data_IF_340012700442
#
_entry.id   IF_340012700442
#
_cell.length_a   1.000
_cell.length_b   1.000
_cell.length_c   1.000
_cell.angle_alpha   90.00
_cell.angle_beta   90.00
_cell.angle_gamma   90.00
#
_symmetry.space_group_name_H-M   'P 1'
#
loop_
_entity.id
_entity.type
_entity.pdbx_description
1 polymer ?
#
# COMPACT_ATOMS: atom_id res chain seq x y z
N UNK A 1 -23.37 -38.83 36.49
CA UNK A 1 -24.22 -37.64 36.84
C UNK A 1 -23.25 -36.65 37.68
N UNK A 2 -22.24 -36.01 36.90
CA UNK A 2 -21.43 -34.64 37.35
C UNK A 2 -22.07 -33.46 36.94
N UNK A 3 -22.15 -32.89 38.35
CA UNK A 3 -22.54 -31.37 38.40
C UNK A 3 -21.59 -30.06 38.27
N UNK A 4 -21.62 -29.76 37.47
CA UNK A 4 -20.78 -28.97 36.66
C UNK A 4 -21.31 -27.40 37.05
N UNK A 5 -21.36 -26.96 38.21
CA UNK A 5 -21.36 -25.54 39.06
C UNK A 5 -21.11 -24.75 37.89
N UNK A 6 -21.84 -23.57 37.79
CA UNK A 6 -20.97 -21.90 37.11
C UNK A 6 -20.96 -21.46 38.09
N UNK A 7 -19.93 -20.57 38.46
CA UNK A 7 -19.77 -19.37 39.31
C UNK A 7 -21.13 -17.96 38.67
N UNK A 8 -21.81 -17.52 40.19
CA UNK A 8 -22.48 -16.54 39.91
C UNK A 8 -21.93 -15.29 39.96
N UNK A 9 -22.05 -14.38 38.23
CA UNK A 9 -21.82 -13.53 37.87
C UNK A 9 -22.50 -12.47 38.44
N UNK A 10 -22.24 -11.05 39.67
CA UNK A 10 -23.24 -10.26 39.83
C UNK A 10 -22.87 -9.51 38.65
N UNK A 11 -24.17 -8.26 38.51
CA UNK A 11 -24.42 -6.90 37.49
C UNK A 11 -24.03 -5.96 37.89
N UNK A 12 -22.94 -5.64 38.15
CA UNK A 12 -22.57 -4.11 38.74
C UNK A 12 -20.98 -3.66 38.07
N UNK A 13 -20.93 -2.65 37.82
CA UNK A 13 -19.59 -1.56 37.32
C UNK A 13 -19.04 -1.77 35.87
N UNK A 14 -19.45 -1.67 35.14
CA UNK A 14 -18.89 -1.23 33.56
C UNK A 14 -17.68 -0.15 34.49
N UNK A 15 -16.47 -0.27 34.66
CA UNK A 15 -15.35 0.59 34.30
C UNK A 15 -15.20 0.70 33.11
N UNK A 16 -15.37 1.84 32.49
CA UNK A 16 -14.80 2.12 31.07
C UNK A 16 -13.09 2.36 31.32
N UNK A 17 -12.27 1.12 30.80
CA UNK A 17 -10.89 1.27 30.84
C UNK A 17 -10.95 2.14 29.71
N UNK A 18 -10.41 3.47 29.48
CA UNK A 18 -10.07 4.21 28.46
C UNK A 18 -8.85 3.20 27.68
N UNK A 19 -8.80 3.24 26.60
CA UNK A 19 -7.61 2.54 25.55
C UNK A 19 -6.50 3.14 25.60
N UNK A 20 -5.07 2.13 25.77
CA UNK A 20 -3.69 2.82 26.51
C UNK A 20 -3.49 3.32 25.53
N UNK A 21 -3.73 3.70 24.41
CA UNK A 21 -2.93 4.55 23.02
C UNK A 21 -3.29 5.91 23.11
N UNK A 22 -3.25 6.95 23.83
CA UNK A 22 -3.06 8.14 23.59
C UNK A 22 -1.69 8.77 23.84
N UNK A 23 -0.78 8.26 22.46
CA UNK A 23 0.49 9.61 23.08
C UNK A 23 0.38 10.35 22.48
N UNK A 24 0.65 11.13 23.69
CA UNK A 24 0.87 12.88 23.78
C UNK A 24 2.19 12.93 23.60
N UNK A 25 2.43 13.52 21.98
CA UNK A 25 3.64 14.09 21.66
C UNK A 25 3.54 15.06 22.09
N UNK A 26 4.42 15.45 23.25
CA UNK A 26 4.64 16.72 22.97
C UNK A 26 5.44 17.42 22.49
N UNK A 27 5.01 18.68 21.94
CA UNK A 27 5.73 19.28 20.85
C UNK A 27 7.17 19.67 21.26
N UNK A 28 8.24 19.03 20.60
CA UNK A 28 9.66 19.64 21.03
C UNK A 28 9.87 21.18 21.66
N UNK A 29 10.08 21.67 22.70
CA UNK A 29 10.31 22.66 22.72
C UNK A 29 11.90 22.95 22.22
N UNK A 30 12.19 24.16 21.86
CA UNK A 30 13.08 24.31 20.72
C UNK A 30 14.25 23.43 20.84
N UNK A 31 14.04 23.21 19.00
CA UNK A 31 15.01 22.45 18.20
C UNK A 31 15.68 23.61 17.26
N UNK A 32 16.96 23.43 16.91
CA UNK A 32 17.83 24.73 16.40
C UNK A 32 17.20 24.47 14.51
N UNK A 33 17.16 25.40 14.40
CA UNK A 33 16.91 25.61 13.10
C UNK A 33 17.94 25.51 11.99
N UNK A 34 17.77 24.06 11.85
CA UNK A 34 18.50 23.67 10.27
C UNK A 34 18.12 24.83 9.45
N UNK A 35 19.09 24.65 8.34
CA UNK A 35 18.52 26.06 7.09
C UNK A 35 17.74 25.27 6.37
N UNK A 36 16.35 26.01 6.14
CA UNK A 36 15.34 25.17 5.47
C UNK A 36 15.81 25.04 4.15
N UNK A 37 16.44 23.27 3.67
CA UNK A 37 16.65 23.30 2.15
C UNK A 37 15.79 24.22 1.23
N UNK A 38 15.96 25.20 0.60
CA UNK A 38 15.54 25.75 -0.19
C UNK A 38 14.30 24.76 -0.97
N UNK A 39 12.81 25.34 -0.34
CA UNK A 39 12.04 24.26 -1.08
C UNK A 39 11.77 24.33 -2.56
N UNK A 40 12.04 24.76 -3.36
CA UNK A 40 12.67 25.01 -4.85
C UNK A 40 13.65 23.68 -5.21
N UNK A 41 14.30 23.45 -4.55
CA UNK A 41 15.32 21.86 -4.58
C UNK A 41 14.72 20.95 -4.44
N UNK A 42 13.62 20.36 -3.90
CA UNK A 42 12.94 19.33 -3.75
C UNK A 42 12.33 19.18 -4.90
N UNK A 43 12.48 17.80 -5.28
CA UNK A 43 12.10 17.03 -6.24
C UNK A 43 10.49 16.76 -5.98
N UNK A 44 9.98 16.48 -5.03
CA UNK A 44 8.29 16.73 -4.66
C UNK A 44 7.49 17.65 -5.15
N UNK A 45 8.54 19.05 -4.69
CA UNK A 45 7.75 20.08 -5.34
C UNK A 45 7.35 20.43 -6.96
N UNK A 46 8.21 19.64 -7.27
CA UNK A 46 7.83 20.09 -9.50
C UNK A 46 7.22 18.27 -9.76
N UNK A 47 6.61 17.52 -8.78
CA UNK A 47 6.08 16.11 -9.21
C UNK A 47 4.52 17.28 -9.73
N UNK A 48 3.74 17.37 -10.70
CA UNK A 48 2.34 17.84 -10.73
C UNK A 48 1.67 16.45 -11.67
N UNK A 49 2.59 15.59 -11.83
CA UNK A 49 1.70 14.34 -12.47
C UNK A 49 2.65 13.51 -12.95
N UNK A 50 2.48 12.15 -12.82
CA UNK A 50 3.28 10.83 -13.20
C UNK A 50 3.77 10.80 -13.97
N UNK A 51 4.27 12.08 -15.35
CA UNK A 51 4.65 12.14 -16.23
C UNK A 51 6.20 12.59 -16.19
N UNK A 52 6.47 13.34 -14.54
CA UNK A 52 7.21 13.62 -13.95
C UNK A 52 7.91 12.49 -13.34
N UNK A 53 7.73 12.09 -12.84
CA UNK A 53 8.10 10.46 -12.07
C UNK A 53 9.05 10.14 -13.09
N UNK A 54 8.50 9.85 -14.14
CA UNK A 54 9.49 9.35 -15.56
C UNK A 54 10.26 9.91 -15.93
N UNK A 55 10.38 11.21 -15.40
CA UNK A 55 11.30 12.07 -16.09
C UNK A 55 12.98 11.87 -15.12
N UNK A 56 12.70 10.98 -13.66
CA UNK A 56 14.06 10.85 -12.72
C UNK A 56 14.31 10.19 -13.18
N UNK A 57 15.81 9.34 -12.84
CA UNK A 57 16.62 8.50 -12.82
C UNK A 57 16.70 7.80 -11.41
N UNK A 58 16.83 6.68 -11.31
CA UNK A 58 16.89 6.20 -10.14
C UNK A 58 17.20 6.36 -9.19
N UNK A 59 18.39 7.47 -8.86
CA UNK A 59 19.28 8.10 -8.15
C UNK A 59 17.60 9.07 -7.31
N UNK A 60 17.42 9.84 -8.16
CA UNK A 60 16.34 11.07 -7.80
C UNK A 60 15.30 10.46 -7.64
N UNK A 61 14.66 9.26 -7.97
CA UNK A 61 13.57 8.58 -7.22
C UNK A 61 13.62 7.95 -5.69
N UNK A 62 14.72 7.77 -5.65
CA UNK A 62 15.39 7.40 -3.93
C UNK A 62 15.25 8.44 -3.14
N UNK A 63 15.99 9.72 -4.19
CA UNK A 63 15.68 10.97 -3.09
C UNK A 63 14.26 11.41 -2.86
N UNK A 64 13.64 11.53 -3.92
CA UNK A 64 12.21 11.67 -3.80
C UNK A 64 11.20 10.84 -2.71
N UNK A 65 11.78 9.35 -2.87
CA UNK A 65 11.14 8.92 -1.72
C UNK A 65 11.51 9.21 -0.15
N UNK A 66 12.76 9.87 -0.16
CA UNK A 66 12.78 10.47 0.92
C UNK A 66 12.36 11.14 1.41
N UNK A 67 11.91 12.62 0.18
CA UNK A 67 11.09 13.72 0.79
C UNK A 67 9.39 13.37 0.90
N UNK A 68 8.99 12.19 0.13
CA UNK A 68 7.91 11.79 0.54
C UNK A 68 7.94 11.59 1.69
N UNK A 69 8.78 10.77 2.46
CA UNK A 69 8.77 10.30 3.72
C UNK A 69 8.80 11.05 4.62
N UNK A 70 9.23 11.99 4.38
CA UNK A 70 9.44 13.46 5.59
C UNK A 70 8.12 14.54 5.56
N UNK A 71 7.48 14.44 4.07
CA UNK A 71 5.89 14.99 3.94
C UNK A 71 5.02 14.37 4.69
N UNK A 72 5.18 12.81 4.65
CA UNK A 72 4.04 12.04 5.06
C UNK A 72 4.06 12.31 6.79
N UNK A 73 5.68 12.33 7.34
CA UNK A 73 5.82 12.49 8.94
C UNK A 73 5.33 13.93 9.29
N UNK A 74 5.78 14.72 8.66
CA UNK A 74 5.23 16.43 8.88
C UNK A 74 3.82 16.10 8.86
N UNK A 75 2.66 15.75 7.92
CA UNK A 75 1.46 15.90 8.06
C UNK A 75 0.70 14.86 8.95
N UNK A 76 1.01 13.62 9.12
CA UNK A 76 0.73 12.85 9.42
C UNK A 76 0.55 12.90 11.33
N UNK A 77 1.87 13.37 11.68
CA UNK A 77 1.75 14.14 12.65
C UNK A 77 1.30 15.32 13.68
N UNK A 78 1.02 16.10 12.63
CA UNK A 78 0.57 17.36 12.84
C UNK A 78 -0.92 16.96 12.74
N UNK A 79 -1.64 16.58 11.90
CA UNK A 79 -3.18 16.46 11.26
C UNK A 79 -3.97 15.04 11.44
N UNK A 80 -3.04 14.10 12.09
CA UNK A 80 -3.29 12.91 11.85
C UNK A 80 -2.90 11.97 10.50
N UNK A 81 -4.01 10.73 10.90
CA UNK A 81 -3.57 9.85 9.32
C UNK A 81 -3.18 8.86 9.88
N UNK A 82 -3.34 7.54 8.18
CA UNK A 82 -2.73 6.27 8.58
C UNK A 82 -1.00 6.30 8.05
N UNK A 83 -0.01 6.60 8.97
CA UNK A 83 1.50 6.38 8.92
C UNK A 83 1.92 5.08 8.71
N UNK A 84 2.08 4.53 9.26
CA UNK A 84 2.55 3.00 8.89
C UNK A 84 2.24 2.41 7.65
N UNK A 85 0.76 2.46 7.24
CA UNK A 85 0.28 1.63 5.50
C UNK A 85 1.24 2.58 4.45
N UNK A 86 1.56 3.49 4.70
CA UNK A 86 1.96 4.66 3.74
C UNK A 86 3.57 4.72 3.60
N UNK A 87 4.10 4.40 4.66
CA UNK A 87 5.56 4.21 4.73
C UNK A 87 6.20 3.02 4.27
N UNK A 88 5.55 1.76 4.19
CA UNK A 88 5.70 0.53 4.08
C UNK A 88 5.44 0.47 2.55
N UNK A 89 4.44 1.95 1.98
CA UNK A 89 4.52 1.77 0.24
C UNK A 89 5.16 2.70 -0.52
N UNK A 90 5.98 3.64 0.12
CA UNK A 90 6.76 5.04 -0.24
C UNK A 90 7.35 3.98 -2.07
N UNK A 91 8.18 3.24 -1.55
CA UNK A 91 8.94 2.90 -3.14
C UNK A 91 8.20 2.25 -3.76
N UNK A 92 7.37 1.18 -3.59
CA UNK A 92 6.49 0.30 -4.32
C UNK A 92 5.75 1.73 -4.88
N UNK A 93 4.84 2.45 -4.70
CA UNK A 93 3.94 3.83 -5.47
C UNK A 93 4.70 4.60 -6.31
N UNK A 94 5.82 4.95 -5.75
CA UNK A 94 6.83 5.36 -6.34
C UNK A 94 7.82 4.63 -8.10
N UNK A 95 7.47 3.48 -8.24
CA UNK A 95 7.70 2.22 -8.70
C UNK A 95 7.14 2.15 -9.67
N UNK A 96 5.52 2.45 -9.46
CA UNK A 96 4.51 2.16 -9.80
C UNK A 96 4.26 2.99 -11.02
N UNK A 97 4.58 4.00 -10.30
CA UNK A 97 4.12 5.50 -11.16
C UNK A 97 5.17 5.68 -12.61
N UNK A 98 6.25 5.06 -11.87
CA UNK A 98 7.48 5.06 -12.64
C UNK A 98 7.66 4.36 -14.06
N UNK A 99 6.73 3.25 -13.97
CA UNK A 99 6.50 2.05 -14.55
C UNK A 99 5.27 2.20 -15.52
N UNK A 100 3.83 2.57 -15.05
CA UNK A 100 2.90 2.42 -15.63
C UNK A 100 2.35 4.01 -15.54
N UNK A 101 1.09 3.59 -16.12
CA UNK A 101 1.01 5.00 -17.38
C UNK A 101 -0.57 5.23 -16.59
N UNK A 102 -0.44 5.64 -15.36
CA UNK A 102 -1.99 5.96 -14.92
C UNK A 102 -2.25 7.74 -15.38
N UNK A 103 -3.55 7.89 -15.64
CA UNK A 103 -4.80 6.87 -15.86
C UNK A 103 -4.87 5.99 -16.33
N UNK A 104 -4.35 5.92 -17.73
CA UNK A 104 -4.47 4.96 -18.88
C UNK A 104 -4.27 3.18 -18.27
N UNK A 105 -3.37 2.86 -17.44
CA UNK A 105 -3.04 2.03 -16.28
C UNK A 105 -3.74 2.32 -15.09
N UNK A 106 -4.69 0.95 -14.83
CA UNK A 106 -5.23 1.43 -13.70
C UNK A 106 -5.08 1.08 -12.37
N UNK A 107 -5.08 1.65 -11.54
CA UNK A 107 -3.86 1.31 -10.01
C UNK A 107 -4.81 0.79 -9.22
N UNK A 108 -4.94 0.10 -8.32
CA UNK A 108 -6.28 0.06 -7.58
C UNK A 108 -5.99 -0.08 -6.25
N UNK A 109 -5.91 0.68 -4.76
CA UNK A 109 -5.09 0.43 -3.89
C UNK A 109 -6.29 -0.45 -2.85
N UNK A 110 -5.95 -1.45 -2.10
CA UNK A 110 -6.91 -2.22 -1.30
C UNK A 110 -6.82 -1.31 -0.16
N UNK A 111 -8.06 -1.10 0.48
CA UNK A 111 -9.14 -0.33 1.66
C UNK A 111 -8.53 1.22 1.40
N UNK A 112 -7.14 1.52 0.67
CA UNK A 112 -6.72 2.68 0.17
C UNK A 112 -6.17 3.61 0.96
N UNK A 113 -6.05 3.11 2.47
CA UNK A 113 -5.46 4.23 3.12
C UNK A 113 -4.17 4.09 3.49
N UNK A 114 -3.35 3.61 2.67
CA UNK A 114 -2.29 3.50 2.28
C UNK A 114 -2.11 4.13 0.48
N UNK A 115 -2.38 4.89 0.05
CA UNK A 115 -2.80 6.28 -1.16
C UNK A 115 -2.13 7.25 -1.00
N UNK A 116 -1.58 7.63 0.05
CA UNK A 116 -1.01 9.40 0.30
C UNK A 116 0.00 9.27 -0.76
N UNK A 117 1.18 8.75 -1.11
CA UNK A 117 1.74 9.06 -1.70
C UNK A 117 1.32 8.95 -3.59
N UNK A 118 0.30 7.92 -3.46
CA UNK A 118 -0.83 7.80 -5.00
C UNK A 118 -0.80 9.30 -5.45
N UNK A 119 -1.83 10.16 -3.88
CA UNK A 119 -1.99 11.48 -4.07
C UNK A 119 -1.29 12.10 -4.30
N UNK A 120 -0.14 11.94 -3.56
CA UNK A 120 1.18 13.18 -3.68
C UNK A 120 1.80 13.36 -5.53
N UNK A 121 1.86 12.10 -6.13
CA UNK A 121 2.21 11.96 -7.48
C UNK A 121 0.99 11.82 -8.61
N UNK A 122 0.18 12.64 -7.84
CA UNK A 122 -1.14 12.51 -8.97
C UNK A 122 -1.66 14.03 -8.55
N UNK A 123 -0.36 14.59 -8.60
CA UNK A 123 -1.37 16.38 -8.52
C UNK A 123 -1.99 17.11 -7.59
N UNK A 124 -1.89 15.92 -6.06
CA UNK A 124 -2.50 16.39 -4.81
C UNK A 124 -1.29 16.86 -3.92
N UNK A 125 -0.20 17.10 -4.32
CA UNK A 125 0.85 16.97 -3.02
C UNK A 125 0.53 18.15 -2.34
N UNK A 126 0.29 19.14 -2.93
CA UNK A 126 -0.10 20.03 -1.70
C UNK A 126 -0.79 19.97 -0.67
N UNK A 127 -1.70 19.41 -0.38
CA UNK A 127 -2.58 18.41 0.36
C UNK A 127 -1.77 17.38 1.89
N UNK A 128 0.04 17.84 1.38
CA UNK A 128 0.79 16.90 2.08
C UNK A 128 1.84 17.86 2.52
N UNK A 129 1.76 18.61 1.94
CA UNK A 129 3.46 19.84 2.27
C UNK A 129 2.87 21.18 2.99
N UNK A 130 1.49 21.61 2.45
CA UNK A 130 1.15 23.16 2.97
C UNK A 130 -0.29 22.67 4.12
N UNK A 131 0.26 23.05 5.48
CA UNK A 131 -0.50 23.07 6.49
C UNK A 131 -2.02 23.52 6.11
N UNK A 132 -1.85 24.87 5.70
CA UNK A 132 -3.62 25.39 5.44
C UNK A 132 -4.29 24.14 3.99
N UNK A 133 -3.93 23.29 3.42
CA UNK A 133 -4.59 22.23 2.48
C UNK A 133 -4.19 20.68 2.99
N UNK A 134 -3.96 20.57 4.06
CA UNK A 134 -4.07 19.00 4.39
C UNK A 134 -5.60 18.36 4.95
N UNK A 135 -6.42 19.71 5.33
CA UNK A 135 -7.73 18.92 4.76
C UNK A 135 -8.29 18.54 3.12
N UNK A 136 -7.77 19.32 2.24
CA UNK A 136 -8.05 19.41 0.78
C UNK A 136 -7.75 17.81 -0.12
N UNK A 137 -7.52 17.05 0.87
CA UNK A 137 -7.96 15.36 0.21
C UNK A 137 -8.36 14.54 1.50
N UNK A 138 -9.57 13.66 0.71
CA UNK A 138 -9.77 12.30 1.61
C UNK A 138 -8.13 11.54 2.13
N UNK A 139 -9.06 10.79 3.04
CA UNK A 139 -7.20 9.66 3.65
C UNK A 139 -7.92 8.56 2.54
N UNK A 140 -8.66 8.42 1.87
CA UNK A 140 -9.07 7.26 1.15
C UNK A 140 -9.16 7.13 -0.48
N UNK A 141 -9.03 6.63 -1.52
CA UNK A 141 -9.21 6.68 -2.39
C UNK A 141 -10.85 7.55 -2.79
N UNK A 142 -10.77 8.61 -4.03
CA UNK A 142 -11.48 9.18 -4.25
C UNK A 142 -11.83 9.96 -5.35
N UNK A 143 -12.79 9.41 -6.09
CA UNK A 143 -12.35 9.77 -7.82
C UNK A 143 -13.15 11.28 -7.93
N UNK A 144 -13.64 11.75 -7.11
CA UNK A 144 -13.93 13.35 -6.99
C UNK A 144 -12.66 14.13 -6.94
N UNK A 145 -11.91 13.56 -6.76
CA UNK A 145 -10.30 14.53 -6.55
C UNK A 145 -9.29 14.09 -7.87
N UNK A 146 -9.50 12.67 -8.09
CA UNK A 146 -8.54 12.77 -8.99
C UNK A 146 -9.22 11.52 -10.33
N UNK A 147 -9.00 11.82 -11.57
CA UNK A 147 -9.24 10.82 -12.53
C UNK A 147 -8.02 9.49 -12.42
N UNK A 148 -7.41 9.63 -11.21
CA UNK A 148 -6.27 8.59 -10.82
C UNK A 148 -7.19 7.70 -10.06
N UNK A 149 -7.89 8.39 -9.34
CA UNK A 149 -8.66 7.27 -8.59
C UNK A 149 -10.35 6.87 -9.21
N UNK A 150 -10.08 5.53 -9.00
CA UNK A 150 -11.24 4.75 -9.99
C UNK A 150 -12.80 4.14 -8.95
N UNK A 151 -12.67 4.57 -7.92
CA UNK A 151 -13.17 3.93 -6.66
C UNK A 151 -13.31 4.62 -5.48
N UNK A 152 -14.71 4.45 -4.90
CA UNK A 152 -14.28 4.89 -3.10
C UNK A 152 -14.04 4.00 -2.34
N UNK A 153 -13.19 3.63 -1.96
CA UNK A 153 -12.11 2.65 -1.01
C UNK A 153 -12.26 2.71 0.03
N UNK A 154 -12.72 1.74 0.94
CA UNK A 154 -12.39 2.00 2.64
C UNK A 154 -12.48 0.62 3.00
N UNK A 155 -12.87 -0.13 2.29
CA UNK A 155 -13.25 -1.93 3.05
C UNK A 155 -11.89 -2.59 2.46
N UNK A 156 -11.05 -3.39 3.47
CA UNK A 156 -10.41 -4.39 3.11
C UNK A 156 -10.87 -5.84 2.29
N UNK A 157 -9.71 -6.21 1.33
CA UNK A 157 -9.96 -7.59 0.59
C UNK A 157 -11.13 -7.49 -0.72
N UNK A 158 -11.00 -5.84 -1.06
CA UNK A 158 -11.65 -5.55 -2.26
C UNK A 158 -11.20 -5.42 -3.49
N UNK A 159 -9.63 -4.79 -3.41
CA UNK A 159 -8.85 -4.76 -4.56
C UNK A 159 -8.90 -5.26 -5.87
N UNK A 160 -8.73 -6.29 -5.45
CA UNK A 160 -8.54 -7.74 -6.39
C UNK A 160 -9.80 -7.65 -7.25
N UNK A 161 -11.01 -7.90 -6.64
CA UNK A 161 -11.99 -8.17 -7.46
C UNK A 161 -12.43 -6.95 -7.89
N UNK A 162 -12.38 -5.83 -7.71
CA UNK A 162 -12.61 -3.99 -8.55
C UNK A 162 -11.41 -4.31 -9.18
N UNK A 163 -10.63 -4.38 -9.45
CA UNK A 163 -9.84 -4.28 -10.38
C UNK A 163 -9.83 -5.36 -11.51
N UNK A 164 -9.89 -6.67 -11.12
CA UNK A 164 -10.91 -7.90 -12.12
C UNK A 164 -11.78 -7.47 -12.82
N UNK A 165 -12.52 -6.94 -12.14
CA UNK A 165 -13.98 -6.40 -13.05
C UNK A 165 -13.29 -4.91 -14.22
N UNK A 166 -12.61 -4.11 -13.74
CA UNK A 166 -11.80 -3.49 -14.47
C UNK A 166 -11.08 -4.08 -16.03
N UNK A 167 -10.10 -4.77 -14.95
CA UNK A 167 -9.72 -6.25 -16.79
C UNK A 167 -10.64 -6.01 -16.93
N UNK A 168 -11.90 -7.60 -16.77
CA UNK A 168 -12.98 -7.34 -17.22
C UNK A 168 -13.27 -6.76 -18.77
N UNK A 169 -13.80 -4.89 -18.10
CA UNK A 169 -14.68 -4.18 -18.47
C UNK A 169 -13.10 -3.76 -19.87
N UNK A 170 -12.04 -3.38 -19.46
CA UNK A 170 -11.26 -3.11 -20.53
C UNK A 170 -11.05 -4.23 -21.38
N UNK A 171 -11.25 -5.94 -21.58
CA UNK A 171 -11.38 -6.79 -22.45
C UNK A 171 -12.53 -6.81 -23.26
N UNK A 172 -13.36 -6.37 -22.73
CA UNK A 172 -14.89 -6.51 -23.41
C UNK A 172 -15.39 -4.98 -24.37
N UNK A 173 -14.71 -4.33 -24.02
CA UNK A 173 -14.18 -3.19 -24.77
C UNK A 173 -13.45 -2.89 -25.74
N UNK A 174 -12.22 -4.05 -25.96
CA UNK A 174 -11.07 -4.32 -26.59
C UNK A 174 -10.01 -2.90 -26.43
N UNK A 175 -10.23 -2.63 -25.52
CA UNK A 175 -9.27 -1.86 -24.76
C UNK A 175 -7.98 -2.20 -24.16
N UNK A 176 -6.58 -1.00 -24.34
CA UNK A 176 -5.73 -1.48 -23.84
C UNK A 176 -5.35 -0.77 -22.26
N UNK A 177 -4.25 -0.91 -21.90
CA UNK A 177 -3.82 -0.63 -20.47
C UNK A 177 -3.27 -1.45 -19.84
N UNK A 178 -2.76 -1.64 -18.48
CA UNK A 178 -2.31 -2.60 -17.41
C UNK A 178 -3.23 -2.34 -16.53
N UNK A 179 -3.87 -3.36 -15.69
CA UNK A 179 -4.69 -2.95 -14.61
C UNK A 179 -4.02 -4.03 -13.07
N UNK A 180 -3.70 -3.06 -11.93
CA UNK A 180 -2.70 -3.35 -10.89
C UNK A 180 -3.67 -3.21 -9.81
N UNK A 181 -3.92 -4.54 -9.01
CA UNK A 181 -4.91 -4.44 -8.01
C UNK A 181 -3.40 -4.30 -6.72
N UNK A 182 -3.52 -3.66 -6.13
CA UNK A 182 -2.21 -3.56 -4.58
C UNK A 182 -3.33 -4.08 -3.50
N UNK A 183 -2.35 -4.61 -2.35
CA UNK A 183 -3.79 -5.57 -1.68
C UNK A 183 -2.33 -5.88 -0.32
N UNK A 184 -2.62 -5.57 0.66
CA UNK A 184 -1.57 -5.68 1.81
C UNK A 184 -1.86 -7.25 2.35
N UNK A 185 -0.51 -8.29 3.04
CA UNK A 185 -0.96 -9.30 3.26
C UNK A 185 -2.21 -9.29 4.59
N UNK A 186 -2.60 -8.53 5.20
CA UNK A 186 -3.15 -8.31 6.12
C UNK A 186 -5.00 -8.99 5.72
N UNK A 187 -5.24 -8.08 4.16
CA UNK A 187 -6.11 -8.41 3.59
C UNK A 187 -6.14 -9.25 2.80
N UNK A 188 -5.29 -9.87 2.13
CA UNK A 188 -5.40 -10.81 1.79
C UNK A 188 -6.05 -12.25 1.77
N UNK A 189 -6.25 -12.25 3.25
CA UNK A 189 -6.56 -13.46 3.93
C UNK A 189 -8.10 -13.06 3.86
N UNK A 190 -8.97 -11.95 3.39
CA UNK A 190 -10.06 -12.30 3.33
C UNK A 190 -10.84 -12.81 2.19
N UNK A 191 -12.37 -13.31 2.70
CA UNK A 191 -13.00 -14.08 1.59
C UNK A 191 -13.17 -13.65 0.19
N UNK A 192 -13.53 -11.98 0.31
CA UNK A 192 -13.33 -11.63 -1.25
C UNK A 192 -12.04 -10.92 -2.00
N UNK A 193 -11.08 -11.72 -1.49
CA UNK A 193 -9.85 -11.33 -1.87
C UNK A 193 -9.55 -12.83 -2.48
N UNK A 194 -9.96 -14.02 -1.76
CA UNK A 194 -9.71 -14.83 -2.42
C UNK A 194 -10.76 -15.54 -3.59
N UNK A 195 -12.03 -15.24 -3.46
CA UNK A 195 -13.03 -15.02 -4.28
C UNK A 195 -12.36 -14.28 -5.98
N UNK A 196 -12.19 -13.26 -5.36
CA UNK A 196 -11.32 -12.22 -6.43
C UNK A 196 -9.95 -12.83 -7.13
N UNK A 197 -9.08 -13.43 -6.50
CA UNK A 197 -7.89 -14.27 -6.87
C UNK A 197 -8.44 -15.21 -7.99
N UNK A 198 -9.62 -16.26 -7.79
CA UNK A 198 -10.32 -17.60 -8.22
C UNK A 198 -10.37 -16.82 -9.32
N UNK A 199 -11.10 -16.00 -9.85
CA UNK A 199 -11.43 -15.07 -10.61
C UNK A 199 -10.66 -14.23 -11.61
N UNK A 200 -9.29 -13.80 -11.05
CA UNK A 200 -8.72 -12.94 -11.68
C UNK A 200 -7.64 -14.08 -12.16
N UNK A 201 -6.67 -15.75 -11.72
CA UNK A 201 -6.28 -16.71 -12.74
C UNK A 201 -7.03 -16.80 -13.98
N UNK A 202 -8.76 -16.99 -13.73
CA UNK A 202 -9.02 -17.53 -14.94
C UNK A 202 -9.49 -16.24 -16.03
N UNK A 203 -8.90 -15.35 -15.82
CA UNK A 203 -9.09 -14.16 -16.99
C UNK A 203 -8.39 -14.06 -18.17
N UNK A 204 -7.27 -14.77 -17.83
CA UNK A 204 -6.30 -15.08 -19.28
C UNK A 204 -5.67 -13.50 -19.62
N UNK A 205 -5.59 -12.69 -19.54
CA UNK A 205 -5.41 -11.83 -19.71
C UNK A 205 -4.35 -10.76 -18.95
N UNK A 206 -3.79 -9.53 -19.20
CA UNK A 206 -2.92 -8.65 -18.51
C UNK A 206 -3.96 -8.17 -17.03
N UNK A 207 -3.63 -8.74 -16.19
CA UNK A 207 -3.60 -8.35 -14.85
C UNK A 207 -2.73 -8.36 -13.58
N UNK A 208 -1.96 -7.39 -13.16
CA UNK A 208 -1.33 -7.81 -11.94
C UNK A 208 -1.94 -7.49 -10.56
N UNK A 209 -1.17 -8.32 -9.74
CA UNK A 209 -1.53 -8.42 -8.02
C UNK A 209 -0.69 -7.64 -7.47
N UNK A 210 -0.25 -7.03 -6.98
CA UNK A 210 0.67 -6.62 -6.29
C UNK A 210 0.77 -6.61 -4.86
N UNK A 211 1.64 -7.90 -3.90
CA UNK A 211 0.61 -7.95 -2.91
C UNK A 211 1.98 -7.25 -1.59
N UNK A 212 1.44 -6.62 -0.65
CA UNK A 212 2.82 -5.88 -0.09
C UNK A 212 2.82 -6.89 1.42
N UNK A 213 4.09 -7.69 1.63
CA UNK A 213 3.59 -9.15 2.89
C UNK A 213 4.96 -8.07 3.54
N UNK A 214 4.81 -7.54 4.78
CA UNK A 214 5.27 -7.13 5.75
C UNK A 214 4.77 -7.83 7.32
N UNK A 215 4.35 -9.06 7.15
CA UNK A 215 3.82 -9.88 8.11
C UNK A 215 2.97 -9.12 9.33
N UNK A 216 2.52 -7.92 9.15
CA UNK A 216 1.85 -7.44 9.68
C UNK A 216 0.56 -6.93 9.02
N UNK A 217 -0.59 -6.96 9.59
CA UNK A 217 -1.75 -5.74 9.91
C UNK A 217 -1.49 -5.28 11.14
N UNK A 218 -2.95 -4.94 11.97
CA UNK A 218 -2.76 -3.96 13.05
C UNK A 218 -2.17 -5.42 14.13
N UNK A 219 -2.24 -6.01 13.84
CA UNK A 219 -1.11 -7.28 15.11
C UNK A 219 -0.77 -8.09 14.16
N UNK A 220 -0.06 -9.06 14.51
CA UNK A 220 0.60 -10.51 13.78
C UNK A 220 -0.57 -11.27 13.32
N UNK A 221 -0.32 -11.50 11.77
CA UNK A 221 -1.18 -12.23 10.80
C UNK A 221 -0.88 -14.03 11.41
N UNK A 222 -2.39 -14.00 11.59
CA UNK A 222 -2.57 -15.68 12.02
C UNK A 222 -3.31 -16.44 10.63
N UNK A 223 -3.15 -17.97 10.66
CA UNK A 223 -3.74 -18.77 9.55
C UNK A 223 -3.03 -19.25 8.63
N UNK A 224 -3.55 -20.62 7.81
CA UNK A 224 -2.56 -21.15 6.79
C UNK A 224 -1.86 -20.13 6.00
N UNK A 225 -2.57 -18.93 5.00
CA UNK A 225 -2.11 -18.83 4.33
C UNK A 225 -0.80 -18.13 4.20
N UNK A 226 -0.94 -17.36 5.63
CA UNK A 226 0.19 -16.78 6.51
C UNK A 226 1.85 -17.56 6.69
N UNK A 227 1.53 -18.91 6.73
CA UNK A 227 2.26 -20.21 6.58
C UNK A 227 3.13 -19.86 5.32
N UNK A 228 2.12 -20.11 4.21
CA UNK A 228 2.77 -20.12 3.09
C UNK A 228 3.46 -18.88 2.30
N UNK A 229 3.01 -17.91 2.71
CA UNK A 229 4.02 -16.57 2.72
C UNK A 229 5.32 -16.61 3.29
N UNK A 230 5.28 -17.28 4.71
CA UNK A 230 6.43 -17.34 5.42
C UNK A 230 7.46 -17.99 4.49
N UNK A 231 6.79 -18.84 4.26
CA UNK A 231 7.75 -20.03 3.62
C UNK A 231 8.09 -19.28 1.81
N UNK A 232 7.66 -18.52 1.08
CA UNK A 232 7.89 -17.82 0.12
C UNK A 232 9.01 -17.11 0.47
N UNK A 233 8.87 -16.07 1.09
CA UNK A 233 9.77 -15.35 1.62
C UNK A 233 11.28 -16.10 2.45
N UNK A 234 11.50 -17.28 3.34
CA UNK A 234 12.29 -17.82 3.48
C UNK A 234 12.97 -18.33 2.42
N UNK A 235 12.43 -18.60 1.57
CA UNK A 235 13.13 -19.53 0.28
C UNK A 235 13.45 -18.80 -0.71
N UNK A 236 13.23 -16.88 -0.67
CA UNK A 236 13.49 -16.57 -1.61
C UNK A 236 12.18 -16.58 -2.89
N UNK A 237 10.81 -16.78 -2.53
CA UNK A 237 9.96 -17.21 -3.63
C UNK A 237 10.32 -18.52 -4.56
N UNK A 238 11.22 -19.08 -3.76
CA UNK A 238 11.27 -20.55 -4.45
C UNK A 238 10.87 -21.50 -3.77
N UNK A 239 9.55 -21.87 -2.97
CA UNK A 239 8.91 -23.01 -2.33
C UNK A 239 8.82 -24.07 -3.03
N UNK A 240 8.38 -25.19 -2.83
CA UNK A 240 7.70 -26.03 -3.52
C UNK A 240 5.88 -26.12 -3.72
N UNK A 241 5.99 -25.34 -2.47
CA UNK A 241 3.97 -25.06 -2.15
C UNK A 241 3.69 -23.63 -2.34
N UNK A 242 3.53 -22.99 -3.57
CA UNK A 242 3.21 -21.57 -3.94
C UNK A 242 1.58 -21.58 -4.26
N UNK A 243 0.93 -20.57 -3.24
CA UNK A 243 -0.59 -20.81 -3.34
C UNK A 243 -0.66 -20.02 -4.53
N UNK A 244 -0.12 -19.08 -5.05
CA UNK A 244 -0.62 -18.17 -6.19
C UNK A 244 -0.12 -19.41 -7.56
N UNK A 245 0.74 -20.02 -7.91
CA UNK A 245 1.22 -20.58 -8.85
C UNK A 245 -0.18 -21.95 -8.70
N UNK A 246 -0.27 -22.04 -7.51
CA UNK A 246 -1.88 -23.45 -7.38
C UNK A 246 -2.58 -22.71 -8.35
N UNK A 247 -3.06 -21.55 -7.76
CA UNK A 247 -4.05 -21.15 -8.26
C UNK A 247 -3.87 -20.49 -9.82
N UNK A 248 -2.80 -20.55 -10.44
CA UNK A 248 -2.53 -20.58 -12.10
C UNK A 248 -1.85 -18.79 -12.46
N UNK A 249 -1.27 -18.40 -11.43
CA UNK A 249 -1.17 -16.85 -11.41
C UNK A 249 0.64 -17.38 -12.26
N UNK A 250 1.15 -16.52 -12.95
CA UNK A 250 2.77 -16.33 -12.70
C UNK A 250 2.84 -15.68 -11.59
N UNK A 251 4.50 -15.52 -11.30
CA UNK A 251 4.75 -15.14 -10.20
C UNK A 251 6.01 -14.98 -9.61
N UNK A 252 6.03 -13.73 -9.31
CA UNK A 252 7.61 -12.69 -8.94
C UNK A 252 7.74 -12.38 -7.62
N UNK A 253 8.88 -12.80 -7.21
CA UNK A 253 9.03 -12.35 -5.14
C UNK A 253 10.09 -11.19 -6.18
N UNK A 254 9.90 -10.27 -4.81
CA UNK A 254 10.63 -8.92 -4.83
C UNK A 254 11.49 -8.87 -3.12
N UNK A 255 12.39 -9.48 -3.34
CA UNK A 255 13.00 -9.79 -1.48
C UNK A 255 13.33 -8.35 -0.73
N UNK A 256 13.89 -7.44 -1.61
CA UNK A 256 13.41 -5.64 -1.23
C UNK A 256 12.66 -4.80 -1.35
N UNK A 257 11.74 -4.72 -1.26
CA UNK A 257 10.47 -4.06 -1.10
C UNK A 257 10.44 -2.17 -1.06
N UNK A 258 11.73 -2.28 -0.61
CA UNK A 258 12.05 -1.02 -0.14
C UNK A 258 12.98 -0.62 -1.11
N UNK A 259 13.39 -0.98 -2.02
CA UNK A 259 14.62 -0.83 -3.17
C UNK A 259 13.44 -0.49 -4.36
N UNK A 260 13.54 1.16 -4.97
CA UNK A 260 13.43 1.63 -6.22
C UNK A 260 13.34 0.88 -7.55
N UNK A 261 14.92 0.52 -7.17
CA UNK A 261 15.80 0.18 -8.38
C UNK A 261 14.90 -1.42 -8.90
N UNK A 262 15.04 -2.55 -7.86
CA UNK A 262 14.39 -3.53 -7.83
C UNK A 262 13.10 -3.73 -8.15
N UNK A 263 12.22 -2.75 -7.68
CA UNK A 263 10.71 -2.68 -7.70
C UNK A 263 10.41 -2.52 -9.07
N UNK A 264 11.13 -1.23 -9.54
CA UNK A 264 11.20 -0.87 -11.34
C UNK A 264 11.18 -1.77 -12.10
N UNK A 265 12.65 -2.99 -11.74
CA UNK A 265 12.93 -4.04 -12.64
C UNK A 265 11.77 -5.05 -12.69
N UNK A 266 11.17 -5.29 -11.25
CA UNK A 266 10.16 -6.20 -11.70
C UNK A 266 8.83 -5.87 -11.61
N UNK A 267 8.28 -4.68 -12.28
CA UNK A 267 7.01 -4.14 -12.52
C UNK A 267 7.75 -4.05 -14.04
N UNK A 268 8.59 -3.61 -14.57
CA UNK A 268 8.72 -3.50 -15.66
C UNK A 268 8.77 -4.86 -16.71
N UNK A 269 9.09 -5.94 -15.90
CA UNK A 269 9.03 -6.98 -16.62
C UNK A 269 7.70 -7.74 -16.10
N UNK A 270 6.76 -6.80 -15.83
CA UNK A 270 5.56 -7.58 -16.09
C UNK A 270 4.46 -7.06 -16.35
N UNK A 271 5.09 -6.06 -16.92
CA UNK A 271 3.84 -4.99 -17.29
C UNK A 271 3.82 -5.11 -18.90
N UNK A 272 2.10 -4.81 -19.41
CA UNK A 272 2.08 -5.68 -20.64
C UNK A 272 1.90 -7.22 -20.38
N UNK A 273 2.06 -8.10 -19.76
CA UNK A 273 1.72 -9.47 -19.19
C UNK A 273 1.03 -9.93 -20.31
N UNK A 274 0.67 -10.93 -20.76
CA UNK A 274 -0.50 -11.47 -21.33
C UNK A 274 -1.39 -12.01 -20.36
N UNK A 275 -0.50 -12.34 -19.23
CA UNK A 275 -1.36 -13.55 -18.04
C UNK A 275 -1.23 -12.74 -16.58
N UNK A 276 -2.33 -13.49 -15.85
CA UNK A 276 -2.38 -12.77 -15.12
C UNK A 276 -0.87 -13.04 -13.70
N UNK A 277 -0.56 -12.30 -13.00
CA UNK A 277 0.81 -12.09 -12.65
C UNK A 277 0.38 -11.54 -10.95
N UNK A 278 1.14 -12.29 -10.05
CA UNK A 278 1.32 -11.87 -8.87
C UNK A 278 2.80 -11.30 -8.73
N UNK A 279 2.87 -10.55 -8.03
CA UNK A 279 4.57 -9.74 -7.64
C UNK A 279 4.13 -9.57 -6.29
N UNK A 280 4.96 -10.38 -5.16
CA UNK A 280 4.85 -10.77 -3.78
C UNK A 280 6.23 -9.54 -3.71
N UNK A 281 5.86 -8.35 -2.51
CA UNK A 281 6.80 -7.62 -2.09
C UNK A 281 6.90 -8.18 -0.48
N UNK A 282 8.66 -8.27 -0.44
CA UNK A 282 8.78 -8.28 0.96
C UNK A 282 9.13 -6.64 1.48
N UNK A 283 8.38 -6.02 2.12
CA UNK A 283 8.67 -5.11 2.57
C UNK A 283 9.12 -4.80 4.22
N UNK A 284 9.76 -3.35 4.87
CA UNK A 284 9.90 -3.33 5.80
C UNK A 284 8.83 -3.16 6.81
N UNK A 285 8.28 -3.18 7.54
CA UNK A 285 6.98 -2.51 8.37
C UNK A 285 7.85 -1.28 8.93
N UNK A 286 6.95 0.12 8.74
CA UNK A 286 7.36 1.05 9.26
C UNK A 286 7.27 1.14 11.09
N UNK A 287 6.48 -0.05 11.21
CA UNK A 287 7.04 -0.29 12.73
C UNK A 287 8.43 -1.21 12.73
N UNK A 288 9.04 -1.90 12.16
CA UNK A 288 9.82 -2.47 12.46
C UNK A 288 11.35 -1.18 12.64
N UNK A 289 10.90 -0.29 11.55
CA UNK A 289 11.82 1.21 12.17
C UNK A 289 11.63 1.45 13.42
N UNK A 290 11.31 1.17 15.06
CA UNK A 290 11.11 1.82 15.66
C UNK A 290 12.64 2.38 16.26
N UNK A 291 12.34 3.91 15.61
CA UNK A 291 12.33 5.23 16.00
C UNK A 291 12.06 5.31 17.53
N UNK A 292 13.02 4.57 18.65
CA UNK A 292 12.70 4.89 20.04
C UNK A 292 13.16 6.00 19.92
N UNK A 293 11.90 6.86 19.99
CA UNK A 293 11.78 8.34 20.76
C UNK A 293 12.22 7.92 22.08
N UNK A 294 13.21 7.93 22.83
CA UNK A 294 13.77 8.26 23.82
C UNK A 294 13.51 9.46 24.91
#
# INVERSE_FOLDING_TARGET
MCKIGMPNRNPGTYLLHEPPYFCTVNPPTGGRNEPDKNRNDMYLEKIDSPADVKRLSVGELTLLSGEIREALLHKVSAHGGHFGPNLGMVEATVALHYVFDSPKDKLVFDVSHQSYVHKMLTGRRRAFLDPAEYDGVSGYSEPSESEHDHFVIGHTSTSVSLAGGLAKARDLQGGEGNVVAVIGDGSLSGGEAFEGLDYAAELGTNFIVVVNDNQMSIAENHGGLYGNLQELRESGGNCACNFFRAMGFDYRYVADGNDVEALIGAFSAVKDTAHPVVCLLYTSDAADDRISVD
#
